data_IF_621456086483
#
_entry.id   IF_621456086483
#
_cell.length_a   1.000
_cell.length_b   1.000
_cell.length_c   1.000
_cell.angle_alpha   90.00
_cell.angle_beta   90.00
_cell.angle_gamma   90.00
#
_symmetry.space_group_name_H-M   'P 1'
#
loop_
_entity.id
_entity.type
_entity.pdbx_description
1 polymer ?
#
# COMPACT_ATOMS: atom_id res chain seq x y z
N UNK A 1 19.61 5.07 -12.51
CA UNK A 1 19.30 6.65 -12.46
C UNK A 1 17.84 6.70 -12.03
N UNK A 2 17.71 7.67 -10.45
CA UNK A 2 16.96 7.48 -9.58
C UNK A 2 15.66 8.49 -9.68
N UNK A 3 14.66 7.97 -9.71
CA UNK A 3 13.49 8.60 -10.32
C UNK A 3 12.88 9.55 -8.93
N UNK A 4 13.52 10.26 -9.36
CA UNK A 4 13.57 11.93 -8.35
C UNK A 4 12.26 12.76 -8.59
N UNK A 5 11.54 12.32 -9.30
CA UNK A 5 9.87 13.30 -9.29
C UNK A 5 8.93 12.70 -8.98
N UNK A 6 8.46 13.42 -8.15
CA UNK A 6 7.28 13.24 -6.86
C UNK A 6 6.44 13.55 -8.30
N UNK A 7 5.11 12.49 -8.61
CA UNK A 7 4.46 13.09 -9.28
C UNK A 7 3.41 13.90 -8.34
N UNK A 8 2.71 15.06 -9.46
CA UNK A 8 1.98 16.30 -8.64
C UNK A 8 0.55 15.67 -7.93
N UNK A 9 0.12 14.80 -8.63
CA UNK A 9 -0.86 14.34 -8.54
C UNK A 9 -0.71 13.52 -6.89
N UNK A 10 0.30 12.97 -6.36
CA UNK A 10 0.63 13.11 -4.82
C UNK A 10 0.96 14.03 -3.96
N UNK A 11 0.96 14.79 -4.52
CA UNK A 11 0.97 16.12 -3.83
C UNK A 11 -0.64 17.04 -3.65
N UNK A 12 -1.38 16.38 -4.33
CA UNK A 12 -2.87 16.46 -4.23
C UNK A 12 -3.62 16.09 -3.56
N UNK A 13 -3.44 14.40 -3.38
CA UNK A 13 -4.10 13.65 -2.73
C UNK A 13 -3.51 14.10 -1.26
N UNK A 14 -2.09 14.29 -0.75
CA UNK A 14 -1.88 15.28 0.59
C UNK A 14 -2.46 15.81 0.57
N UNK A 15 -2.28 17.02 -0.11
CA UNK A 15 -3.45 17.96 -0.13
C UNK A 15 -5.21 17.97 0.69
N UNK A 16 -5.34 17.11 0.34
CA UNK A 16 -6.97 16.54 0.55
C UNK A 16 -6.98 16.06 1.67
N UNK A 17 -5.87 15.25 1.83
CA UNK A 17 -5.53 14.58 3.55
C UNK A 17 -5.58 15.58 4.64
N UNK A 18 -5.29 16.90 4.22
CA UNK A 18 -5.21 17.93 5.71
C UNK A 18 -6.32 18.88 6.01
N UNK A 19 -6.61 18.08 7.40
CA UNK A 19 -7.44 18.19 7.96
C UNK A 19 -7.78 19.23 7.77
N UNK A 20 -9.00 19.71 7.37
CA UNK A 20 -9.56 21.48 7.41
C UNK A 20 -10.16 21.40 8.78
N UNK A 21 -9.74 22.62 9.82
CA UNK A 21 -10.54 22.67 10.68
C UNK A 21 -11.98 23.21 10.90
N UNK A 22 -12.88 21.99 9.68
CA UNK A 22 -14.32 22.12 9.64
C UNK A 22 -14.36 21.45 11.81
N UNK A 23 -15.17 22.42 12.07
CA UNK A 23 -15.79 21.47 13.26
C UNK A 23 -16.07 20.21 13.55
N UNK A 24 -15.06 19.18 14.11
CA UNK A 24 -14.78 17.44 13.45
C UNK A 24 -15.50 17.10 14.59
N UNK A 25 -16.62 16.42 13.54
CA UNK A 25 -17.48 15.74 14.59
C UNK A 25 -16.08 14.27 15.11
N UNK A 26 -16.01 14.07 16.17
CA UNK A 26 -15.65 13.33 16.41
C UNK A 26 -15.72 12.19 16.85
N UNK A 27 -16.29 10.87 15.93
CA UNK A 27 -16.71 9.87 16.78
C UNK A 27 -15.77 9.74 17.67
N UNK A 28 -16.17 9.18 18.86
CA UNK A 28 -15.50 9.18 19.92
C UNK A 28 -14.36 7.42 19.97
N UNK A 29 -14.40 6.62 19.03
CA UNK A 29 -13.55 5.94 17.95
C UNK A 29 -13.77 5.95 16.88
N UNK A 30 -12.92 6.38 16.18
CA UNK A 30 -12.76 5.49 14.65
C UNK A 30 -12.98 4.03 13.96
N UNK A 31 -13.73 4.22 13.55
CA UNK A 31 -14.66 2.86 13.11
C UNK A 31 -13.38 2.27 12.19
N UNK A 32 -12.69 1.19 12.59
CA UNK A 32 -11.57 0.19 11.53
C UNK A 32 -12.59 0.39 10.42
N UNK A 33 -11.65 0.28 9.54
CA UNK A 33 -11.99 -0.14 7.82
C UNK A 33 -12.42 -1.46 7.49
N UNK A 34 -13.69 -1.85 7.44
CA UNK A 34 -13.88 -3.32 6.95
C UNK A 34 -13.59 -3.64 5.65
N UNK A 35 -13.51 -4.99 5.48
CA UNK A 35 -13.80 -5.59 4.07
C UNK A 35 -14.14 -4.99 3.12
N UNK A 36 -15.57 -4.75 3.23
CA UNK A 36 -16.59 -3.87 2.90
C UNK A 36 -16.23 -3.02 1.99
N UNK A 37 -15.30 -1.92 2.57
CA UNK A 37 -15.00 -0.42 2.78
C UNK A 37 -13.50 -0.33 1.94
N UNK A 38 -12.87 -1.73 1.87
CA UNK A 38 -11.92 -1.85 0.79
C UNK A 38 -12.58 -2.14 -0.17
N UNK A 39 -13.17 -3.14 -0.43
CA UNK A 39 -14.16 -3.65 -1.63
C UNK A 39 -14.71 -2.20 -2.52
N UNK A 40 -15.50 -1.30 -1.83
CA UNK A 40 -16.31 -0.39 -2.30
C UNK A 40 -14.87 0.54 -3.13
N UNK A 41 -14.02 0.77 -2.14
CA UNK A 41 -12.95 1.54 -2.80
C UNK A 41 -12.01 1.05 -3.61
N UNK A 42 -11.84 -0.33 -3.94
CA UNK A 42 -11.40 -0.82 -4.97
C UNK A 42 -12.14 -0.81 -5.95
N UNK A 43 -13.75 -1.74 -6.13
CA UNK A 43 -14.25 -0.77 -7.09
C UNK A 43 -14.52 0.47 -7.88
N UNK A 44 -14.37 1.46 -6.80
CA UNK A 44 -14.47 2.65 -7.37
C UNK A 44 -13.11 3.23 -8.24
N UNK A 45 -12.10 2.89 -8.02
CA UNK A 45 -10.72 3.17 -8.92
C UNK A 45 -10.92 2.46 -10.06
N UNK A 46 -11.43 1.30 -10.12
CA UNK A 46 -11.56 0.60 -11.03
C UNK A 46 -12.74 0.95 -12.35
N UNK A 47 -13.75 1.98 -11.49
CA UNK A 47 -15.04 2.33 -12.12
C UNK A 47 -14.65 3.11 -13.87
N UNK A 48 -15.27 3.66 -14.66
CA UNK A 48 -15.05 3.79 -15.78
C UNK A 48 -15.01 5.39 -15.22
N UNK A 49 -15.60 6.16 -14.64
CA UNK A 49 -15.82 7.82 -13.96
C UNK A 49 -14.26 8.01 -13.64
N UNK A 50 -13.46 6.76 -12.93
CA UNK A 50 -12.56 6.96 -11.97
C UNK A 50 -11.08 7.24 -12.83
N UNK A 51 -11.50 6.10 -14.09
CA UNK A 51 -10.27 5.89 -15.24
C UNK A 51 -9.94 7.27 -15.60
N UNK A 52 -10.92 8.33 -15.84
CA UNK A 52 -10.20 9.35 -16.25
C UNK A 52 -9.70 10.18 -14.91
N UNK A 53 -9.77 9.97 -13.67
CA UNK A 53 -9.02 10.64 -12.94
C UNK A 53 -7.86 10.48 -12.20
N UNK A 54 -7.33 9.09 -12.16
CA UNK A 54 -6.51 8.29 -11.42
C UNK A 54 -5.46 8.11 -12.19
N UNK A 55 -4.19 8.28 -12.68
CA UNK A 55 -3.33 7.26 -13.51
C UNK A 55 -3.65 5.79 -13.18
N UNK A 56 -3.38 4.96 -13.94
CA UNK A 56 -3.22 3.38 -13.67
C UNK A 56 -2.04 2.61 -12.47
N UNK A 57 -1.30 3.33 -12.44
CA UNK A 57 0.16 3.50 -11.59
C UNK A 57 -0.68 3.83 -10.38
N UNK A 58 -1.45 4.89 -9.93
CA UNK A 58 -1.91 5.65 -8.81
C UNK A 58 -2.86 4.35 -8.52
N UNK A 59 -3.48 3.59 -9.44
CA UNK A 59 -5.09 2.64 -8.67
C UNK A 59 -4.42 1.59 -8.43
N UNK A 60 -3.34 0.87 -8.96
CA UNK A 60 -2.72 -0.05 -8.81
C UNK A 60 -1.34 -0.10 -7.56
N UNK A 61 -0.87 1.05 -7.27
CA UNK A 61 -0.34 0.92 -6.34
C UNK A 61 -1.40 1.17 -4.94
N UNK A 62 -2.42 1.71 -5.29
CA UNK A 62 -2.92 2.07 -3.99
C UNK A 62 -3.59 0.99 -3.40
N UNK A 63 -4.43 -0.02 -4.59
CA UNK A 63 -4.32 -1.40 -3.79
C UNK A 63 -3.71 -1.97 -3.45
N UNK A 64 -2.35 -1.96 -3.59
CA UNK A 64 -1.39 -2.82 -3.00
C UNK A 64 -1.38 -2.69 -1.89
N UNK A 65 -0.98 -1.05 -1.49
CA UNK A 65 -1.29 -0.64 0.03
C UNK A 65 -2.05 -0.75 0.85
N UNK A 66 -3.17 -0.34 0.10
CA UNK A 66 -4.71 -0.78 0.97
C UNK A 66 -4.74 -2.16 1.47
N UNK A 67 -4.64 -3.28 0.32
CA UNK A 67 -4.85 -4.75 0.96
C UNK A 67 -3.65 -4.96 1.79
N UNK A 68 -2.66 -4.56 1.79
CA UNK A 68 -1.34 -5.12 2.55
C UNK A 68 -1.25 -4.50 3.72
N UNK A 69 -1.71 -3.23 4.12
CA UNK A 69 -1.88 -2.76 5.44
C UNK A 69 -3.37 -3.48 6.13
N UNK A 70 -4.27 -3.79 5.41
CA UNK A 70 -5.52 -4.38 6.03
C UNK A 70 -5.44 -5.86 6.20
N UNK A 71 -4.16 -6.89 5.71
CA UNK A 71 -4.20 -8.01 5.35
C UNK A 71 -2.82 -8.05 6.73
N UNK A 72 -1.98 -7.47 6.78
CA UNK A 72 -0.88 -7.37 7.61
C UNK A 72 -1.18 -7.01 8.97
N UNK A 73 -2.07 -6.21 8.99
CA UNK A 73 -2.93 -5.57 9.97
C UNK A 73 -1.61 -4.34 10.50
N UNK A 74 -1.29 -4.20 9.35
CA UNK A 74 -0.02 -3.05 9.30
C UNK A 74 -0.70 -1.60 9.51
N UNK A 75 0.17 -0.52 10.30
CA UNK A 75 0.43 0.89 10.07
C UNK A 75 0.96 1.29 8.89
N UNK A 76 0.29 2.01 8.11
CA UNK A 76 0.42 3.18 6.84
C UNK A 76 2.28 2.72 6.92
N UNK A 77 2.91 3.67 8.18
CA UNK A 77 4.10 4.00 8.35
C UNK A 77 5.11 2.51 8.09
N UNK A 78 4.63 0.87 8.91
CA UNK A 78 5.59 0.22 8.70
C UNK A 78 4.90 -0.53 6.84
N UNK A 79 4.02 0.26 6.53
CA UNK A 79 4.04 -0.60 5.05
C UNK A 79 4.59 0.12 4.23
N UNK A 80 4.48 1.63 3.87
CA UNK A 80 5.34 2.23 3.34
C UNK A 80 6.82 2.60 3.47
N UNK A 81 7.62 2.06 4.67
CA UNK A 81 8.85 1.87 5.11
C UNK A 81 9.49 0.40 4.63
N UNK A 82 8.57 -0.40 4.37
CA UNK A 82 9.05 -1.81 3.69
C UNK A 82 9.98 -1.82 2.53
N UNK A 83 11.19 -2.44 3.12
CA UNK A 83 12.07 -2.48 1.83
C UNK A 83 11.87 -3.75 0.81
N UNK A 84 12.21 -4.12 -0.23
CA UNK A 84 12.16 -4.47 -0.93
C UNK A 84 12.83 -6.71 -0.71
N UNK A 85 14.33 -6.11 0.28
CA UNK A 85 15.10 -7.56 0.55
C UNK A 85 14.02 -8.34 1.66
N UNK A 86 13.04 -7.35 2.27
CA UNK A 86 12.29 -7.99 3.14
C UNK A 86 11.04 -8.52 3.13
N UNK A 87 11.15 -8.93 1.63
CA UNK A 87 9.44 -9.37 0.77
C UNK A 87 10.24 -10.41 -0.70
N UNK A 88 9.27 -11.62 -0.13
CA UNK A 88 9.43 -12.57 -0.94
C UNK A 88 8.28 -12.96 -1.60
N UNK A 89 8.24 -13.03 -2.74
CA UNK A 89 7.10 -13.44 -3.66
C UNK A 89 7.58 -14.90 -4.38
N UNK A 90 6.48 -15.35 -4.58
CA UNK A 90 6.15 -16.23 -5.37
C UNK A 90 6.61 -17.60 -4.74
N UNK A 91 7.07 -17.78 -3.48
CA UNK A 91 6.97 -18.90 -2.93
C UNK A 91 6.19 -20.02 -2.93
N UNK A 92 6.88 -21.30 -2.89
CA UNK A 92 6.01 -22.36 -3.03
C UNK A 92 6.01 -23.37 -1.71
N UNK A 93 5.26 -24.16 -1.57
CA UNK A 93 4.98 -25.20 -0.30
C UNK A 93 4.01 -25.69 -0.34
N UNK A 94 4.14 -27.53 0.07
CA UNK A 94 3.33 -28.21 -0.06
C UNK A 94 1.96 -28.13 0.58
N UNK A 95 0.92 -28.35 0.45
CA UNK A 95 -0.33 -27.76 1.05
C UNK A 95 -0.79 -29.56 2.59
N UNK A 96 -0.89 -28.47 3.41
CA UNK A 96 -0.94 -29.66 4.83
C UNK A 96 -2.43 -30.61 4.35
N UNK A 97 -3.15 -30.20 3.56
CA UNK A 97 -4.57 -31.20 3.59
C UNK A 97 -5.05 -32.21 2.78
N UNK A 98 -3.78 -31.21 1.22
CA UNK A 98 -4.00 -31.59 -0.03
C UNK A 98 -2.24 -32.35 -0.36
N UNK A 99 -1.61 -33.87 -0.45
CA UNK A 99 -0.28 -33.75 -0.60
C UNK A 99 0.04 -33.70 -1.91
N UNK A 100 -0.52 -33.65 -2.99
CA UNK A 100 -0.49 -33.06 -4.53
C UNK A 100 -0.26 -31.71 -4.51
N UNK A 101 -0.80 -30.60 -3.57
CA UNK A 101 -1.23 -29.51 -3.95
C UNK A 101 0.02 -28.83 -3.20
N UNK A 102 0.98 -27.84 -4.60
CA UNK A 102 1.26 -26.72 -4.00
C UNK A 102 0.79 -25.34 -3.96
N UNK A 103 0.81 -24.96 -2.98
CA UNK A 103 0.95 -23.41 -2.52
C UNK A 103 1.46 -22.44 -2.59
N UNK A 104 1.03 -21.55 -3.59
CA UNK A 104 2.20 -20.43 -4.02
C UNK A 104 1.69 -18.98 -2.84
N UNK A 105 2.56 -18.73 -2.26
CA UNK A 105 2.08 -17.35 -1.38
C UNK A 105 3.42 -16.40 -1.78
N UNK A 106 3.67 -15.42 -0.62
CA UNK A 106 4.97 -14.74 -0.25
C UNK A 106 5.13 -14.70 1.24
N UNK A 107 6.22 -13.64 1.44
CA UNK A 107 6.78 -13.54 2.78
C UNK A 107 7.26 -11.94 2.86
N UNK A 108 6.72 -11.67 3.92
CA UNK A 108 7.81 -10.61 4.55
C UNK A 108 7.98 -10.26 6.02
N UNK A 109 8.68 -9.19 6.25
CA UNK A 109 9.28 -9.37 7.47
C UNK A 109 8.91 -7.85 8.15
N UNK A 110 8.84 -7.42 9.27
CA UNK A 110 8.00 -5.95 9.21
C UNK A 110 9.38 -5.70 10.70
N UNK A 111 10.02 -5.06 10.92
CA UNK A 111 10.63 -4.21 11.69
C UNK A 111 10.22 -2.87 12.99
N UNK A 112 10.38 -3.13 14.14
CA UNK A 112 10.03 -2.19 15.08
C UNK A 112 8.59 -2.01 15.53
N UNK A 113 7.56 -3.41 14.96
CA UNK A 113 6.26 -3.39 15.19
C UNK A 113 6.12 -3.36 16.90
N UNK A 114 5.25 -2.34 17.01
CA UNK A 114 4.77 -2.10 18.86
C UNK A 114 4.36 -3.21 19.31
N UNK A 115 3.52 -3.80 18.53
CA UNK A 115 3.28 -5.16 18.85
C UNK A 115 3.61 -6.29 18.37
N UNK A 116 5.33 -6.25 18.24
CA UNK A 116 6.00 -7.71 17.96
C UNK A 116 6.32 -8.17 19.06
N UNK A 117 5.70 -9.71 19.12
CA UNK A 117 5.84 -10.51 20.39
C UNK A 117 7.72 -11.02 20.35
N UNK A 118 8.22 -11.10 18.90
CA UNK A 118 9.88 -11.15 18.56
C UNK A 118 10.33 -10.62 17.28
N UNK A 119 11.24 -10.14 17.71
CA UNK A 119 12.14 -9.40 16.44
C UNK A 119 12.19 -10.18 15.16
N UNK A 120 12.27 -9.55 14.41
CA UNK A 120 12.41 -10.11 12.79
C UNK A 120 11.52 -11.33 12.19
N UNK A 121 10.02 -11.20 12.66
CA UNK A 121 8.87 -12.26 12.46
C UNK A 121 8.18 -12.02 11.23
N UNK A 122 8.97 -13.02 10.49
CA UNK A 122 8.39 -13.80 9.30
C UNK A 122 6.81 -13.76 9.21
N UNK A 123 6.01 -12.99 8.55
CA UNK A 123 5.01 -13.51 8.13
C UNK A 123 4.47 -13.80 6.78
N UNK A 124 3.63 -14.57 6.17
CA UNK A 124 2.79 -15.09 5.08
C UNK A 124 1.63 -14.08 4.40
N UNK A 125 1.74 -13.91 2.92
CA UNK A 125 1.20 -13.40 2.17
C UNK A 125 0.02 -14.74 1.34
N UNK A 126 -0.92 -14.89 2.04
CA UNK A 126 -1.63 -16.16 0.81
C UNK A 126 -2.69 -15.44 -0.22
N UNK A 127 -2.55 -16.43 -1.31
CA UNK A 127 -3.26 -15.98 -2.31
C UNK A 127 -4.75 -16.29 -1.45
N UNK A 128 -5.55 -15.63 -1.53
CA UNK A 128 -7.39 -15.56 -1.20
C UNK A 128 -8.08 -15.92 -2.02
N UNK A 129 -9.19 -16.46 -2.06
CA UNK A 129 -10.38 -16.76 -2.77
C UNK A 129 -11.08 -14.93 -3.37
N UNK A 130 -11.97 -15.22 -4.64
CA UNK A 130 -12.07 -14.58 -5.52
C UNK A 130 -12.98 -13.54 -4.85
N UNK A 131 -14.06 -13.84 -3.49
CA UNK A 131 -14.69 -13.57 -2.94
C UNK A 131 -13.89 -12.08 -2.33
N UNK A 132 -12.51 -12.16 -1.27
CA UNK A 132 -11.82 -12.09 -0.59
C UNK A 132 -10.37 -10.88 -1.59
N UNK A 133 -10.92 -10.98 -3.04
CA UNK A 133 -9.68 -10.18 -3.62
C UNK A 133 -9.12 -8.86 -3.01
N UNK A 134 -10.34 -8.19 -2.30
CA UNK A 134 -10.11 -6.55 -2.01
C UNK A 134 -9.04 -6.37 -1.02
N UNK A 135 -9.15 -7.30 -0.53
CA UNK A 135 -7.58 -7.69 0.88
C UNK A 135 -6.54 -8.63 0.29
N UNK A 136 -6.70 -9.36 -0.76
CA UNK A 136 -5.33 -10.41 -1.35
C UNK A 136 -4.26 -9.59 -1.76
N UNK A 137 -3.77 -9.32 -0.55
CA UNK A 137 -2.62 -8.43 -0.55
C UNK A 137 -1.25 -8.94 -1.33
N UNK A 138 -1.34 -10.12 -1.30
CA UNK A 138 -0.58 -11.34 -2.68
C UNK A 138 -0.67 -10.66 -3.86
N UNK A 139 -2.26 -10.64 -4.56
CA UNK A 139 -1.95 -10.55 -5.44
C UNK A 139 -2.14 -8.83 -5.78
N UNK A 140 -2.36 -8.14 -5.33
CA UNK A 140 -2.18 -6.70 -5.30
C UNK A 140 -0.28 -6.14 -5.52
N UNK A 141 -0.08 -6.41 -4.52
CA UNK A 141 1.64 -6.70 -4.16
C UNK A 141 2.35 -7.21 -5.83
N UNK A 142 1.57 -8.59 -5.80
CA UNK A 142 2.30 -8.80 -7.26
C UNK A 142 1.92 -8.10 -8.25
N UNK A 143 0.69 -7.44 -8.41
CA UNK A 143 0.43 -6.98 -9.57
C UNK A 143 1.18 -5.24 -9.80
N UNK A 144 1.50 -4.61 -8.16
CA UNK A 144 2.17 -3.77 -8.56
C UNK A 144 3.49 -3.84 -8.32
N UNK A 145 4.38 -4.93 -8.40
CA UNK A 145 5.73 -5.31 -8.82
C UNK A 145 6.02 -5.82 -10.26
N UNK A 146 5.01 -6.40 -10.75
CA UNK A 146 5.04 -6.77 -12.24
C UNK A 146 4.78 -5.08 -13.19
N UNK A 147 3.95 -4.05 -12.61
CA UNK A 147 3.51 -2.87 -12.93
C UNK A 147 4.58 -2.35 -13.13
N UNK A 148 5.49 -1.86 -11.85
CA UNK A 148 6.46 -1.06 -11.73
C UNK A 148 8.17 -1.84 -12.96
N UNK A 149 8.21 -3.15 -12.48
CA UNK A 149 8.86 -3.72 -13.45
C UNK A 149 8.35 -3.58 -15.08
N UNK A 150 7.57 -3.84 -15.69
CA UNK A 150 7.34 -3.69 -16.93
C UNK A 150 6.65 -2.25 -17.59
N UNK A 151 6.20 -1.69 -16.94
CA UNK A 151 5.55 -0.55 -17.49
C UNK A 151 6.16 0.57 -17.15
N UNK A 152 7.13 0.50 -16.01
CA UNK A 152 7.82 1.64 -15.35
C UNK A 152 9.71 1.39 -15.71
N UNK A 153 9.60 0.37 -15.94
CA UNK A 153 11.11 -0.52 -16.04
C UNK A 153 12.23 -0.52 -15.25
N UNK A 154 11.58 -0.69 -13.93
CA UNK A 154 12.14 -0.71 -12.45
C UNK A 154 12.72 -1.96 -12.41
N UNK A 155 14.10 -1.93 -12.27
CA UNK A 155 15.08 -2.79 -11.61
C UNK A 155 15.33 -3.20 -9.70
N UNK A 156 14.32 -3.90 -9.55
CA UNK A 156 14.16 -4.18 -7.60
C UNK A 156 15.81 -4.22 -7.03
N UNK A 157 15.79 -3.26 -5.84
CA UNK A 157 16.77 -3.55 -5.08
C UNK A 157 16.75 -3.74 -4.15
N UNK A 158 17.85 -4.79 -3.01
CA UNK A 158 17.10 -5.09 -1.41
C UNK A 158 16.74 -3.80 -0.97
N UNK A 159 17.42 -2.56 -1.13
CA UNK A 159 16.95 -1.55 -0.31
C UNK A 159 16.19 -0.44 -0.48
N UNK A 160 15.50 -0.96 -1.97
CA UNK A 160 14.24 -0.14 -2.59
C UNK A 160 13.22 -0.23 -1.81
N UNK A 161 12.18 0.82 -1.38
CA UNK A 161 11.01 0.92 -0.94
C UNK A 161 10.42 0.14 -1.65
N UNK A 162 9.33 -0.90 -1.33
CA UNK A 162 8.59 -1.65 -1.98
C UNK A 162 7.77 -0.84 -2.61
N UNK A 163 6.93 -0.09 -1.50
CA UNK A 163 6.34 0.92 -1.46
C UNK A 163 6.87 2.61 -1.77
N UNK A 164 6.98 3.20 -2.91
CA UNK A 164 7.71 4.34 -2.97
C UNK A 164 7.04 5.30 -2.25
N UNK A 165 7.61 5.50 -1.00
CA UNK A 165 6.95 6.40 0.26
C UNK A 165 7.37 7.66 -0.42
N UNK A 166 6.17 8.61 0.58
CA UNK A 166 6.15 9.90 0.30
C UNK A 166 7.48 10.92 0.82
N UNK A 167 8.36 10.86 0.45
CA UNK A 167 9.69 10.96 1.52
C UNK A 167 9.99 12.38 0.23
N UNK A 168 9.79 13.15 0.89
CA UNK A 168 9.91 14.72 0.48
C UNK A 168 8.68 16.04 1.18
N UNK A 169 7.56 15.32 2.27
CA UNK A 169 7.09 16.28 2.16
C UNK A 169 7.93 16.82 4.24
N UNK A 170 8.75 17.10 3.74
CA UNK A 170 9.01 18.35 4.93
C UNK A 170 7.96 19.03 5.76
N UNK A 171 7.63 18.32 7.02
CA UNK A 171 7.02 19.08 7.86
C UNK A 171 7.24 20.67 7.39
N UNK A 172 8.35 21.33 7.31
CA UNK A 172 8.72 22.33 6.72
C UNK A 172 8.41 23.26 5.42
N UNK A 173 7.77 22.42 4.40
CA UNK A 173 6.81 22.57 3.23
C UNK A 173 5.77 23.14 3.30
N UNK A 174 5.08 22.89 4.68
CA UNK A 174 3.79 23.00 4.82
C UNK A 174 3.37 24.35 5.88
N UNK A 175 5.03 25.24 5.99
CA UNK A 175 4.55 26.50 6.59
C UNK A 175 5.48 27.35 5.24
N UNK A 176 4.58 28.28 4.43
CA UNK A 176 5.00 29.36 4.19
C UNK A 176 4.37 29.13 2.43
N UNK A 177 3.49 29.65 2.10
CA UNK A 177 3.24 31.02 2.12
C UNK A 177 1.98 31.40 3.03
N UNK A 178 2.02 32.22 3.78
CA UNK A 178 0.86 33.55 4.22
C UNK A 178 1.35 34.29 3.30
N UNK A 179 0.31 35.28 3.24
CA UNK A 179 0.33 36.40 2.23
C UNK A 179 0.38 36.60 0.97
N UNK A 180 -0.90 36.48 0.08
CA UNK A 180 -1.21 37.50 -0.47
C UNK A 180 -2.94 37.33 -0.81
N UNK A 181 -3.15 38.61 -0.11
CA UNK A 181 -4.84 38.73 0.04
C UNK A 181 -5.05 39.47 -2.18
N UNK A 182 -6.41 38.98 -2.09
CA UNK A 182 -6.69 39.40 -3.49
C UNK A 182 -7.87 38.80 -4.07
#
# INVERSE_FOLDING_TARGET
>A
MAIKQINPFVRQFMRGLKKRKATEYIPARAVPVSLQMIGVLHTFLDSPCVVGGFTKECRVWFKAVSSFAFYGMCRINEVLTLKWKDVSLRQFRASVVASDEMIEFGSYSLFNRKTEVAEGRSYNLHNLAEDEVPINAYKHLCDWVEFASKKNGHTWRDDDYVFPALVGLSKKAIKGNGDATG
#
